data_IF_493956184783
#
_entry.id   IF_493956184783
#
_cell.length_a   1.000
_cell.length_b   1.000
_cell.length_c   1.000
_cell.angle_alpha   90.00
_cell.angle_beta   90.00
_cell.angle_gamma   90.00
#
_symmetry.space_group_name_H-M   'P 1'
#
loop_
_entity.id
_entity.type
_entity.pdbx_description
1 polymer ?
#
# COMPACT_ATOMS: atom_id res chain seq x y z
N UNK A 1 36.01 -14.88 -42.02
CA UNK A 1 36.29 -14.93 -40.63
C UNK A 1 35.40 -13.96 -39.76
N UNK A 2 35.13 -12.85 -39.91
CA UNK A 2 34.78 -11.33 -38.86
C UNK A 2 33.60 -10.96 -38.52
N UNK A 3 32.76 -12.28 -39.01
CA UNK A 3 31.06 -11.95 -38.77
C UNK A 3 31.14 -12.46 -37.45
N UNK A 4 31.05 -14.04 -37.24
CA UNK A 4 31.30 -14.53 -35.78
C UNK A 4 31.35 -14.05 -34.59
N UNK A 5 32.60 -12.94 -35.07
CA UNK A 5 33.61 -12.49 -33.72
C UNK A 5 32.91 -11.51 -33.05
N UNK A 6 32.73 -10.79 -34.52
CA UNK A 6 31.68 -9.45 -34.12
C UNK A 6 30.55 -9.71 -33.55
N UNK A 7 29.36 -10.56 -33.86
CA UNK A 7 28.53 -10.61 -33.36
C UNK A 7 28.42 -11.05 -32.24
N UNK A 8 29.69 -11.80 -31.31
CA UNK A 8 29.95 -12.54 -30.04
C UNK A 8 29.94 -11.47 -28.89
N UNK A 9 30.93 -9.95 -29.46
CA UNK A 9 31.02 -8.74 -28.98
C UNK A 9 30.34 -7.45 -28.73
N UNK A 10 29.25 -7.79 -29.62
CA UNK A 10 27.85 -6.92 -29.42
C UNK A 10 27.23 -7.81 -28.69
N UNK A 11 26.97 -8.43 -28.19
CA UNK A 11 26.13 -9.58 -27.47
C UNK A 11 26.69 -9.94 -25.95
N UNK A 12 27.90 -9.61 -25.93
CA UNK A 12 28.28 -9.43 -24.16
C UNK A 12 28.49 -8.18 -24.34
N UNK A 13 28.68 -6.93 -25.16
CA UNK A 13 28.10 -5.75 -24.76
C UNK A 13 26.50 -5.19 -24.20
N UNK A 14 25.88 -6.16 -24.93
CA UNK A 14 24.21 -5.97 -24.69
C UNK A 14 23.77 -6.62 -23.42
N UNK A 15 24.41 -8.00 -23.37
CA UNK A 15 24.52 -8.67 -21.94
C UNK A 15 25.00 -7.79 -20.68
N UNK A 16 25.98 -7.26 -20.72
CA UNK A 16 26.45 -6.22 -20.12
C UNK A 16 25.83 -5.14 -19.38
N UNK A 17 25.26 -4.27 -20.40
CA UNK A 17 24.39 -3.30 -20.48
C UNK A 17 23.43 -4.03 -19.08
N UNK A 18 22.18 -4.64 -20.06
CA UNK A 18 21.27 -5.25 -19.01
C UNK A 18 21.42 -5.66 -17.79
N UNK A 19 23.01 -6.15 -17.49
CA UNK A 19 22.95 -6.30 -16.13
C UNK A 19 23.07 -5.03 -15.24
N UNK A 20 23.95 -4.32 -15.74
CA UNK A 20 24.21 -2.67 -15.16
C UNK A 20 22.70 -2.27 -15.21
N UNK A 21 21.67 -2.31 -15.42
CA UNK A 21 20.55 -1.41 -15.70
C UNK A 21 19.68 -2.59 -14.44
N UNK A 22 19.82 -3.46 -14.26
CA UNK A 22 19.39 -4.33 -13.01
C UNK A 22 19.81 -4.26 -11.90
N UNK A 23 21.29 -4.30 -12.07
CA UNK A 23 22.01 -3.61 -10.57
C UNK A 23 21.91 -2.16 -10.14
N UNK A 24 21.55 -0.92 -11.15
CA UNK A 24 21.19 -0.03 -10.75
C UNK A 24 19.86 0.06 -10.28
N UNK A 25 18.92 -0.92 -10.66
CA UNK A 25 17.67 -0.75 -10.82
C UNK A 25 17.55 -1.13 -9.19
N UNK A 26 17.89 -2.77 -8.99
CA UNK A 26 18.24 -3.12 -7.45
C UNK A 26 18.22 -2.11 -6.33
N UNK A 27 19.84 -1.28 -6.92
CA UNK A 27 20.09 -0.42 -5.79
C UNK A 27 18.92 0.67 -5.03
N UNK A 28 18.17 1.07 -6.21
CA UNK A 28 17.38 2.10 -6.00
C UNK A 28 16.56 1.69 -5.25
N UNK A 29 15.84 0.35 -5.66
CA UNK A 29 14.22 0.02 -5.19
C UNK A 29 15.08 -0.39 -3.33
N UNK A 30 16.17 -0.57 -3.27
CA UNK A 30 16.51 -1.02 -1.83
C UNK A 30 16.30 0.53 -0.86
N UNK A 31 16.65 1.91 -1.79
CA UNK A 31 16.22 2.89 -1.27
C UNK A 31 15.19 3.24 -1.12
N UNK A 32 13.52 3.25 -2.21
CA UNK A 32 12.46 3.81 -2.24
C UNK A 32 11.25 2.94 -1.15
N UNK A 33 12.07 1.13 -1.50
CA UNK A 33 10.96 0.64 -0.67
C UNK A 33 10.83 0.61 0.96
N UNK A 34 12.05 0.94 1.91
CA UNK A 34 11.72 1.31 2.89
C UNK A 34 11.11 3.30 3.37
N UNK A 35 11.44 3.69 2.63
CA UNK A 35 10.81 4.81 2.49
C UNK A 35 9.28 5.25 1.96
N UNK A 36 8.44 3.94 0.78
CA UNK A 36 7.20 3.56 0.92
C UNK A 36 6.64 3.00 1.41
N UNK A 37 7.54 1.98 2.57
CA UNK A 37 6.91 1.18 3.83
C UNK A 37 6.69 2.17 5.03
N UNK A 38 7.66 3.31 5.30
CA UNK A 38 7.52 4.48 5.86
C UNK A 38 6.22 5.34 5.90
N UNK A 39 5.86 5.87 4.93
CA UNK A 39 4.51 6.65 3.91
C UNK A 39 3.32 5.52 4.34
N UNK A 40 3.50 4.58 4.32
CA UNK A 40 2.24 3.47 4.60
C UNK A 40 2.16 3.33 6.02
N UNK A 41 3.08 3.10 6.92
CA UNK A 41 2.74 3.18 8.35
C UNK A 41 3.06 4.65 9.12
N UNK A 42 2.75 5.52 8.36
CA UNK A 42 2.35 6.82 8.73
C UNK A 42 0.85 6.42 8.84
N UNK A 43 0.31 6.53 7.43
CA UNK A 43 -0.89 6.83 6.63
C UNK A 43 -2.14 5.56 7.54
N UNK A 44 -1.34 4.25 7.88
CA UNK A 44 -1.87 3.43 8.99
C UNK A 44 -2.41 4.27 10.31
N UNK A 45 -1.04 4.64 10.90
CA UNK A 45 -1.22 5.13 12.20
C UNK A 45 -1.85 5.87 12.27
N UNK A 46 -2.18 7.01 11.12
CA UNK A 46 -3.31 8.27 11.51
C UNK A 46 -4.36 7.94 11.37
N UNK A 47 -4.76 6.98 10.17
CA UNK A 47 -6.23 6.15 10.22
C UNK A 47 -6.39 5.35 11.22
N UNK A 48 -5.91 4.68 12.02
CA UNK A 48 -6.18 4.11 13.38
C UNK A 48 -6.23 5.06 14.35
N UNK A 49 -5.29 6.40 14.55
CA UNK A 49 -6.05 7.36 15.32
C UNK A 49 -7.42 7.97 15.25
N UNK A 50 -7.55 7.71 14.44
CA UNK A 50 -9.03 8.35 13.19
C UNK A 50 -10.14 7.59 13.73
N UNK A 51 -10.19 6.33 13.73
CA UNK A 51 -11.02 5.44 13.96
C UNK A 51 -10.81 5.03 15.63
N UNK A 52 -10.45 5.25 16.56
CA UNK A 52 -10.17 5.58 17.51
C UNK A 52 -11.02 6.65 18.58
N UNK A 53 -10.44 7.67 17.76
CA UNK A 53 -10.92 9.03 18.09
C UNK A 53 -12.36 8.96 17.50
N UNK A 54 -13.06 8.32 16.73
CA UNK A 54 -14.42 8.34 16.24
C UNK A 54 -15.44 8.05 17.59
N UNK A 55 -16.39 9.23 18.02
CA UNK A 55 -16.98 9.24 18.80
C UNK A 55 -18.39 8.66 17.97
N UNK A 56 -18.39 8.53 17.00
CA UNK A 56 -20.00 7.95 16.39
C UNK A 56 -19.93 6.46 15.86
N UNK A 57 -18.81 5.61 16.35
CA UNK A 57 -18.94 4.54 16.27
C UNK A 57 -18.79 3.77 17.51
N UNK A 58 -19.44 2.60 17.20
CA UNK A 58 -19.28 1.62 18.63
C UNK A 58 -17.82 0.89 18.70
N UNK A 59 -18.36 0.17 19.76
CA UNK A 59 -16.73 -0.69 20.46
C UNK A 59 -16.58 -1.81 19.00
N UNK A 60 -17.58 -2.42 18.93
CA UNK A 60 -17.50 -3.55 17.55
C UNK A 60 -17.88 -3.06 16.27
N UNK A 61 -17.72 -1.85 16.02
CA UNK A 61 -17.59 -1.23 14.30
C UNK A 61 -16.04 -0.55 14.87
N UNK A 62 -15.47 -0.27 15.76
CA UNK A 62 -14.26 0.51 16.18
C UNK A 62 -13.75 -0.92 15.94
N UNK A 63 -13.67 -2.30 16.25
CA UNK A 63 -12.87 -3.09 16.35
C UNK A 63 -12.92 -3.85 14.74
N UNK A 64 -14.16 -3.99 13.95
CA UNK A 64 -14.22 -4.31 12.42
C UNK A 64 -13.26 -3.43 11.66
N UNK A 65 -13.50 -2.07 12.06
CA UNK A 65 -12.66 -1.29 11.30
C UNK A 65 -11.03 -1.15 11.70
N UNK A 66 -10.38 -1.92 13.17
CA UNK A 66 -9.61 -1.94 13.03
C UNK A 66 -8.98 -3.33 11.96
N UNK A 67 -9.67 -4.70 12.45
CA UNK A 67 -9.22 -5.47 11.26
C UNK A 67 -9.44 -5.44 9.85
N UNK A 68 -9.69 -4.64 9.58
CA UNK A 68 -9.86 -4.32 8.00
C UNK A 68 -8.68 -3.50 8.07
N UNK A 69 -8.58 -2.35 8.68
CA UNK A 69 -6.99 -1.84 8.65
C UNK A 69 -5.53 -2.30 8.53
N UNK A 70 -5.80 -3.36 10.13
CA UNK A 70 -4.59 -4.21 9.99
C UNK A 70 -4.38 -5.07 8.49
N UNK A 71 -5.61 -5.68 7.88
CA UNK A 71 -5.45 -6.36 6.45
C UNK A 71 -5.23 -5.55 5.65
N UNK A 72 -5.42 -4.15 5.20
CA UNK A 72 -5.08 -3.60 4.37
C UNK A 72 -3.27 -3.16 4.54
N UNK A 73 -3.34 -3.08 5.58
CA UNK A 73 -1.92 -3.06 6.17
C UNK A 73 -0.78 -3.96 5.37
N UNK A 74 -1.12 -5.11 5.76
CA UNK A 74 -0.80 -6.51 5.38
C UNK A 74 -0.74 -6.58 3.86
N UNK A 75 -1.68 -6.28 3.41
CA UNK A 75 -1.91 -6.20 1.80
C UNK A 75 -0.86 -5.67 1.31
N UNK A 76 -0.88 -3.96 1.58
CA UNK A 76 0.25 -3.23 1.38
C UNK A 76 1.75 -3.59 1.23
N UNK A 77 1.87 -4.12 2.40
CA UNK A 77 3.42 -4.82 2.58
C UNK A 77 3.65 -5.70 1.36
N UNK A 78 2.77 -6.72 1.28
CA UNK A 78 2.54 -7.97 0.01
C UNK A 78 3.20 -7.13 -0.85
N UNK A 79 2.32 -5.82 -1.57
CA UNK A 79 2.55 -5.54 -2.75
C UNK A 79 3.57 -5.42 -3.10
N UNK A 80 4.33 -3.79 -1.71
CA UNK A 80 5.30 -3.51 -1.55
C UNK A 80 6.72 -4.40 -1.98
N UNK A 81 6.28 -5.51 -1.56
CA UNK A 81 7.60 -6.89 -1.50
C UNK A 81 7.75 -7.22 -2.56
N UNK A 82 6.43 -7.47 -3.58
CA UNK A 82 6.53 -7.86 -5.01
C UNK A 82 6.57 -6.88 -5.36
N UNK A 83 6.90 -5.61 -5.97
CA UNK A 83 7.29 -4.73 -6.44
C UNK A 83 8.81 -4.53 -7.05
N UNK A 84 8.80 -4.91 -8.20
CA UNK A 84 10.19 -5.26 -8.95
C UNK A 84 11.42 -3.45 -9.74
N UNK A 85 10.13 -2.93 -9.85
CA UNK A 85 10.81 -1.15 -10.50
C UNK A 85 10.45 -0.45 -9.28
N UNK A 86 11.32 0.51 -9.66
CA UNK A 86 10.84 1.96 -8.16
C UNK A 86 9.34 2.81 -8.67
N UNK A 87 8.89 2.51 -10.11
CA UNK A 87 7.47 2.75 -10.57
C UNK A 87 6.72 1.63 -9.88
N UNK A 88 6.68 0.60 -9.54
CA UNK A 88 6.02 -0.05 -9.14
C UNK A 88 5.55 -0.33 -7.92
N UNK A 89 6.70 0.49 -6.73
CA UNK A 89 7.10 0.63 -5.57
C UNK A 89 6.35 1.99 -5.13
N UNK A 90 6.32 2.96 -6.33
CA UNK A 90 5.12 4.44 -6.22
C UNK A 90 3.97 3.85 -6.42
N UNK A 91 3.84 3.10 -7.13
CA UNK A 91 1.93 2.26 -7.16
C UNK A 91 1.55 2.06 -6.44
N UNK A 92 2.52 0.70 -5.94
CA UNK A 92 2.00 -0.16 -4.96
C UNK A 92 1.91 0.71 -3.51
N UNK A 93 2.78 1.86 -3.20
CA UNK A 93 2.92 2.58 -2.33
C UNK A 93 1.37 3.44 -2.27
N UNK A 94 1.18 4.29 -3.37
CA UNK A 94 0.00 5.19 -3.46
C UNK A 94 -1.69 4.48 -3.41
N UNK A 95 -1.13 3.01 -4.13
CA UNK A 95 -2.96 2.53 -4.21
C UNK A 95 -2.77 1.79 -2.72
N UNK A 96 -1.95 1.21 -1.47
CA UNK A 96 -2.17 1.51 -0.24
C UNK A 96 -2.18 1.91 0.24
N UNK A 97 -2.02 3.85 0.15
CA UNK A 97 -2.39 4.47 0.84
C UNK A 97 -3.67 4.68 0.35
N UNK A 98 -3.95 5.13 -0.55
CA UNK A 98 -5.23 5.21 -0.72
C UNK A 98 -6.69 3.88 -0.46
N UNK A 99 -6.15 2.63 -0.33
CA UNK A 99 -6.83 2.20 0.52
C UNK A 99 -7.29 1.61 1.71
N UNK A 100 -5.95 2.32 2.57
CA UNK A 100 -5.64 2.71 3.81
C UNK A 100 -6.59 3.95 4.54
N UNK A 101 -6.72 4.26 3.31
CA UNK A 101 -7.44 5.69 3.60
C UNK A 101 -9.30 5.66 2.84
N UNK A 102 -9.47 4.80 2.63
CA UNK A 102 -10.69 4.30 2.77
C UNK A 102 -11.44 3.26 3.23
N UNK A 103 -10.70 3.13 4.93
CA UNK A 103 -11.01 2.40 5.91
C UNK A 103 -11.52 3.19 6.84
N UNK A 104 -13.25 3.45 6.84
CA UNK A 104 -13.70 3.95 7.24
C UNK A 104 -14.34 3.42 8.98
N UNK A 105 -14.39 4.52 10.01
CA UNK A 105 -15.23 3.91 11.22
C UNK A 105 -16.45 3.58 10.79
N UNK A 106 -16.71 2.47 11.02
CA UNK A 106 -18.23 2.17 10.40
C UNK A 106 -19.63 2.26 11.60
N UNK A 107 -20.09 3.72 11.06
CA UNK A 107 -21.28 3.94 11.62
C UNK A 107 -22.71 3.50 11.61
N UNK A 108 -22.74 2.76 10.85
CA UNK A 108 -24.20 2.15 10.43
C UNK A 108 -25.23 1.81 11.76
N UNK A 109 -24.39 1.33 12.32
CA UNK A 109 -25.29 0.64 13.97
C UNK A 109 -25.76 2.06 14.62
N UNK A 110 -24.80 3.11 14.41
CA UNK A 110 -25.30 3.94 15.60
C UNK A 110 -26.25 4.61 14.89
N UNK A 111 -26.21 4.84 13.49
CA UNK A 111 -27.30 5.81 12.32
C UNK A 111 -28.61 4.89 13.03
N UNK A 112 -28.61 2.99 12.82
CA UNK A 112 -29.60 2.56 12.53
C UNK A 112 -30.05 2.42 14.40
N UNK A 113 -29.52 2.58 15.13
CA UNK A 113 -29.94 2.83 16.44
C UNK A 113 -30.80 3.99 16.89
N UNK A 114 -30.22 5.11 16.17
CA UNK A 114 -31.07 6.53 16.10
C UNK A 114 -31.64 7.13 15.46
N UNK A 115 -32.05 5.75 14.28
CA UNK A 115 -33.43 5.86 13.57
C UNK A 115 -34.24 5.28 14.59
N UNK A 116 -34.15 4.14 15.35
CA UNK A 116 -35.00 3.54 16.32
C UNK A 116 -35.35 4.18 17.44
N UNK A 117 -34.49 4.95 17.80
CA UNK A 117 -34.98 5.75 18.76
C UNK A 117 -35.52 7.39 18.49
N UNK A 118 -35.61 7.60 17.46
CA UNK A 118 -36.71 8.60 16.79
C UNK A 118 -37.96 8.36 17.36
N UNK A 119 -38.87 9.67 18.00
CA UNK A 119 -39.71 9.11 18.18
C UNK A 119 -41.18 8.87 17.14
N UNK A 120 -41.46 8.55 16.86
CA UNK A 120 -42.88 8.45 15.93
C UNK A 120 -43.55 8.89 16.93
N UNK A 121 -43.60 10.49 16.89
CA UNK A 121 -44.35 11.47 17.03
C UNK A 121 -45.51 11.31 16.31
N UNK A 122 -46.98 10.98 16.43
CA UNK A 122 -48.02 10.86 16.34
C UNK A 122 -48.89 11.59 15.36
#
# INVERSE_FOLDING_TARGET
>A
MTSKVVKSKQEVADTKSKVLDKINAIQTQAKVKPAADTEVENAYNTRKQEIQNSNASTTEEKQAAYTELDTKKQEARTNLDAANTNSDVTTAKDNSIAAINQVQAATTKKSDAKRKIAPKSK
#
